data_IF_878446584633
#
_entry.id   IF_878446584633
#
_cell.length_a   1.000
_cell.length_b   1.000
_cell.length_c   1.000
_cell.angle_alpha   90.00
_cell.angle_beta   90.00
_cell.angle_gamma   90.00
#
_symmetry.space_group_name_H-M   'P 1'
#
loop_
_entity.id
_entity.type
_entity.pdbx_description
1 polymer ?
#
# COMPACT_ATOMS: atom_id res chain seq x y z
N UNK A 1 24.89 -44.90 -17.07
CA UNK A 1 24.62 -44.08 -16.19
C UNK A 1 23.66 -43.03 -17.51
N UNK A 2 21.83 -43.26 -17.16
CA UNK A 2 21.40 -42.08 -17.91
C UNK A 2 20.03 -41.60 -17.13
N UNK A 3 19.67 -40.55 -17.58
CA UNK A 3 18.57 -39.93 -16.44
C UNK A 3 17.49 -40.96 -16.12
N UNK A 4 16.80 -40.81 -15.21
CA UNK A 4 15.81 -40.93 -14.68
C UNK A 4 14.31 -39.45 -15.05
N UNK A 5 13.54 -40.23 -15.65
CA UNK A 5 12.79 -38.85 -15.82
C UNK A 5 12.11 -38.24 -14.90
N UNK A 6 11.96 -36.88 -14.45
CA UNK A 6 11.51 -36.32 -13.27
C UNK A 6 10.47 -35.94 -14.04
N UNK A 7 9.27 -36.73 -13.68
CA UNK A 7 7.66 -36.28 -14.22
C UNK A 7 6.93 -35.18 -13.41
N UNK A 8 7.69 -34.09 -13.85
CA UNK A 8 6.96 -33.05 -13.16
C UNK A 8 5.26 -32.39 -13.41
N UNK A 9 4.44 -33.39 -11.98
CA UNK A 9 2.89 -32.60 -12.38
C UNK A 9 2.97 -31.28 -12.86
N UNK A 10 2.26 -30.83 -14.07
CA UNK A 10 1.66 -29.99 -14.19
C UNK A 10 0.39 -29.92 -13.34
N UNK A 11 0.20 -29.58 -12.25
CA UNK A 11 -1.03 -29.35 -11.70
C UNK A 11 -1.27 -27.71 -11.98
N UNK A 12 -2.62 -28.22 -12.87
CA UNK A 12 -3.28 -26.71 -13.87
C UNK A 12 -3.86 -26.16 -12.28
N UNK A 13 -2.57 -25.06 -11.85
CA UNK A 13 -3.47 -24.63 -11.19
C UNK A 13 -4.35 -22.95 -11.60
N UNK A 14 -5.77 -23.00 -11.27
CA UNK A 14 -6.62 -22.62 -12.04
C UNK A 14 -6.77 -21.07 -11.40
N UNK A 15 -5.69 -19.88 -11.50
CA UNK A 15 -6.03 -18.71 -10.63
C UNK A 15 -6.50 -17.73 -12.10
N UNK A 16 -7.24 -16.54 -11.87
CA UNK A 16 -7.57 -15.68 -12.60
C UNK A 16 -7.13 -14.71 -12.74
N UNK A 17 -6.52 -14.13 -14.03
CA UNK A 17 -5.81 -13.09 -13.88
C UNK A 17 -6.11 -12.29 -14.19
N UNK A 18 -5.80 -10.57 -13.94
CA UNK A 18 -6.59 -9.35 -14.34
C UNK A 18 -5.23 -8.93 -14.65
N UNK A 19 -6.11 -8.17 -16.05
CA UNK A 19 -5.37 -7.19 -17.20
C UNK A 19 -5.34 -5.94 -16.30
N UNK A 20 -4.74 -5.10 -16.02
CA UNK A 20 -4.27 -3.58 -15.30
C UNK A 20 -4.95 -2.75 -16.47
N UNK A 21 -4.59 -2.88 -17.78
CA UNK A 21 -4.77 -1.62 -18.79
C UNK A 21 -6.39 -1.85 -18.98
N UNK A 22 -7.02 -2.78 -19.29
CA UNK A 22 -8.55 -3.23 -19.45
C UNK A 22 -9.01 -2.66 -18.05
N UNK A 23 -8.75 -2.80 -16.81
CA UNK A 23 -8.65 -2.41 -15.61
C UNK A 23 -9.37 -1.14 -15.81
N UNK A 24 -8.31 -0.10 -16.09
CA UNK A 24 -8.11 0.98 -15.34
C UNK A 24 -8.87 1.95 -16.92
N UNK A 25 -8.56 1.30 -17.91
CA UNK A 25 -9.49 2.43 -18.94
C UNK A 25 -10.88 2.35 -19.44
N UNK A 26 -11.83 1.30 -17.83
CA UNK A 26 -12.70 1.62 -18.01
C UNK A 26 -13.72 2.90 -17.27
N UNK A 27 -14.90 3.30 -18.15
CA UNK A 27 -15.47 4.74 -17.74
C UNK A 27 -15.68 5.11 -16.36
N UNK A 28 -15.75 4.22 -15.62
CA UNK A 28 -16.54 4.40 -14.14
C UNK A 28 -14.69 4.54 -12.99
N UNK A 29 -13.83 4.06 -13.53
CA UNK A 29 -12.53 4.85 -12.93
C UNK A 29 -12.31 6.17 -13.26
N UNK A 30 -12.69 6.32 -14.58
CA UNK A 30 -12.40 8.07 -14.68
C UNK A 30 -13.40 8.63 -13.95
N UNK A 31 -14.41 8.43 -13.60
CA UNK A 31 -15.51 8.89 -13.10
C UNK A 31 -14.89 8.96 -11.53
N UNK A 32 -14.56 7.67 -10.89
CA UNK A 32 -14.51 7.94 -9.57
C UNK A 32 -13.09 8.77 -9.22
N UNK A 33 -11.84 8.73 -10.19
CA UNK A 33 -11.07 9.57 -10.42
C UNK A 33 -11.04 11.25 -10.36
N UNK A 34 -11.96 11.54 -11.04
CA UNK A 34 -12.77 12.73 -10.94
C UNK A 34 -13.27 13.35 -10.05
N UNK A 35 -13.75 12.32 -8.99
CA UNK A 35 -14.59 12.49 -8.01
C UNK A 35 -13.35 13.01 -6.58
N UNK A 36 -12.15 13.01 -7.05
CA UNK A 36 -11.32 13.10 -6.07
C UNK A 36 -9.89 13.94 -6.51
N UNK A 37 -10.34 14.44 -7.45
CA UNK A 37 -9.60 15.75 -7.99
C UNK A 37 -8.39 15.48 -8.74
N UNK A 38 -8.12 14.01 -9.52
CA UNK A 38 -7.77 13.55 -10.56
C UNK A 38 -8.04 13.64 -11.68
N UNK A 39 -7.38 14.82 -12.48
CA UNK A 39 -7.38 15.31 -13.69
C UNK A 39 -6.26 14.29 -14.78
N UNK A 40 -7.13 13.86 -15.61
CA UNK A 40 -6.46 13.83 -17.07
C UNK A 40 -5.61 12.48 -16.81
N UNK A 41 -5.98 11.24 -16.34
CA UNK A 41 -5.34 9.99 -16.24
C UNK A 41 -4.54 9.34 -17.49
N UNK A 42 -3.00 9.16 -17.91
CA UNK A 42 -2.54 8.50 -19.03
C UNK A 42 -2.22 7.16 -18.55
N UNK A 43 -2.50 6.45 -19.48
CA UNK A 43 -1.51 4.93 -19.12
C UNK A 43 -0.77 4.89 -20.29
N UNK A 44 0.20 4.27 -19.86
CA UNK A 44 1.62 3.62 -20.55
C UNK A 44 1.94 1.93 -20.78
N UNK A 45 2.55 1.88 -21.78
CA UNK A 45 2.61 0.42 -21.75
C UNK A 45 4.18 0.36 -22.73
N UNK A 46 4.27 -1.05 -22.36
CA UNK A 46 5.77 -1.49 -23.32
C UNK A 46 6.53 -0.75 -24.27
N UNK A 47 7.44 -0.46 -23.76
CA UNK A 47 9.12 0.21 -24.78
C UNK A 47 8.11 1.83 -24.57
N UNK A 48 7.21 2.16 -24.30
CA UNK A 48 7.17 3.57 -24.06
C UNK A 48 7.82 4.21 -22.63
N UNK A 49 8.44 5.26 -22.74
CA UNK A 49 9.29 5.92 -22.04
C UNK A 49 8.58 6.92 -21.18
N UNK A 50 8.56 6.76 -19.97
CA UNK A 50 7.64 7.56 -19.02
C UNK A 50 8.55 8.96 -19.02
N UNK A 51 7.10 9.69 -19.07
CA UNK A 51 7.60 11.32 -19.71
C UNK A 51 7.03 11.83 -19.64
N UNK A 52 7.37 12.57 -18.04
CA UNK A 52 6.59 13.71 -16.86
C UNK A 52 7.05 14.71 -17.67
N UNK A 53 5.10 15.35 -17.96
CA UNK A 53 5.08 16.92 -18.34
C UNK A 53 3.97 17.19 -18.26
N UNK A 54 3.69 18.17 -16.98
CA UNK A 54 2.30 19.13 -17.45
C UNK A 54 2.99 20.67 -18.31
N UNK A 55 2.73 21.22 -19.20
CA UNK A 55 2.31 22.39 -20.08
C UNK A 55 2.90 22.47 -21.40
N UNK A 56 2.04 23.09 -22.17
CA UNK A 56 2.19 23.18 -23.92
C UNK A 56 3.34 23.56 -24.60
N UNK A 57 2.88 23.17 -25.81
CA UNK A 57 3.86 23.26 -27.18
C UNK A 57 3.39 24.66 -27.81
N UNK A 58 2.56 25.00 -28.00
CA UNK A 58 1.82 26.16 -28.48
C UNK A 58 2.70 27.54 -28.18
N UNK A 59 3.56 27.88 -27.68
CA UNK A 59 4.25 29.25 -27.23
C UNK A 59 5.33 29.50 -28.35
N UNK A 60 5.10 30.08 -29.39
CA UNK A 60 6.24 30.74 -29.74
C UNK A 60 7.24 31.65 -29.46
N UNK A 61 8.42 31.40 -28.39
CA UNK A 61 9.16 32.10 -27.63
C UNK A 61 10.23 33.34 -28.51
N UNK A 62 9.81 34.69 -28.01
CA UNK A 62 10.70 35.63 -28.88
C UNK A 62 12.21 35.35 -28.62
N UNK A 63 13.08 35.75 -29.71
CA UNK A 63 14.52 35.69 -29.59
C UNK A 63 15.71 36.64 -28.50
N UNK A 64 14.99 36.83 -27.96
CA UNK A 64 16.01 37.75 -26.38
C UNK A 64 14.58 37.83 -25.33
N UNK A 65 15.54 37.18 -23.94
CA UNK A 65 14.34 37.52 -22.74
C UNK A 65 15.31 38.04 -21.71
N UNK A 66 15.46 39.25 -21.55
CA UNK A 66 15.97 39.67 -20.22
C UNK A 66 15.22 39.31 -19.20
N UNK A 67 16.03 38.26 -18.66
CA UNK A 67 15.35 37.90 -17.32
C UNK A 67 14.97 38.57 -16.22
N UNK A 68 14.29 39.45 -16.06
CA UNK A 68 13.76 40.22 -14.63
C UNK A 68 13.83 38.85 -13.43
N UNK A 69 14.11 38.79 -12.35
CA UNK A 69 13.19 37.45 -11.32
C UNK A 69 12.16 38.31 -10.28
N UNK A 70 11.41 37.24 -10.87
CA UNK A 70 10.14 37.37 -9.89
C UNK A 70 9.96 36.27 -8.77
N UNK A 71 10.20 36.77 -7.38
CA UNK A 71 10.91 35.84 -6.40
C UNK A 71 9.47 35.64 -5.60
N UNK A 72 9.17 34.76 -5.97
CA UNK A 72 7.85 33.75 -5.71
C UNK A 72 8.05 33.33 -3.81
N UNK A 73 7.55 34.12 -3.15
CA UNK A 73 7.38 34.12 -1.44
C UNK A 73 6.09 32.97 -1.43
N UNK A 74 7.28 31.65 -0.71
CA UNK A 74 6.39 30.65 -0.42
C UNK A 74 5.74 30.87 1.00
N UNK A 75 4.35 30.70 1.31
CA UNK A 75 3.84 31.22 2.79
C UNK A 75 3.60 29.83 3.42
N UNK A 76 4.35 29.26 3.43
CA UNK A 76 4.81 27.96 4.41
C UNK A 76 5.78 28.55 5.36
N UNK A 77 6.01 27.86 6.74
CA UNK A 77 6.83 27.64 7.79
C UNK A 77 8.21 27.49 7.56
N UNK A 78 9.22 28.45 8.27
CA UNK A 78 10.24 27.77 8.27
C UNK A 78 10.94 26.38 8.63
N UNK A 79 9.90 25.79 9.07
CA UNK A 79 10.37 24.39 9.76
C UNK A 79 9.61 23.47 8.52
N UNK A 80 8.94 23.67 7.70
CA UNK A 80 8.26 23.03 6.47
C UNK A 80 9.26 22.79 5.38
N UNK A 81 9.61 24.32 5.10
CA UNK A 81 10.78 24.73 4.24
C UNK A 81 11.89 23.71 4.24
N UNK A 82 12.58 23.36 5.56
CA UNK A 82 13.45 22.97 5.95
C UNK A 82 13.31 21.00 5.83
N UNK A 83 11.92 20.78 5.85
CA UNK A 83 11.47 19.45 5.99
C UNK A 83 11.37 19.02 4.46
N UNK A 84 10.66 19.72 3.22
CA UNK A 84 10.41 19.49 2.15
C UNK A 84 12.14 19.36 2.03
N UNK A 85 13.28 20.38 2.14
CA UNK A 85 14.20 20.34 1.48
C UNK A 85 15.01 19.32 2.15
N UNK A 86 15.06 18.80 3.15
CA UNK A 86 16.16 17.43 3.59
C UNK A 86 15.40 16.28 3.13
N UNK A 87 13.97 16.57 2.80
CA UNK A 87 13.71 15.31 2.16
C UNK A 87 13.72 15.03 0.82
N UNK A 88 14.34 16.28 0.26
CA UNK A 88 15.07 15.67 -1.26
C UNK A 88 16.44 15.44 -1.23
N UNK A 89 17.14 16.34 -0.42
CA UNK A 89 18.93 15.78 -0.58
C UNK A 89 18.48 14.40 0.20
N UNK A 90 17.93 13.96 0.74
CA UNK A 90 18.36 12.49 1.59
C UNK A 90 17.41 11.25 0.64
N UNK A 91 16.81 12.07 0.10
CA UNK A 91 16.32 11.21 -1.60
C UNK A 91 17.58 10.82 -2.63
N UNK A 92 18.29 11.89 -2.64
CA UNK A 92 19.58 12.15 -3.88
C UNK A 92 20.84 11.49 -3.29
N UNK A 93 20.79 11.58 -1.29
CA UNK A 93 22.25 11.05 -1.30
C UNK A 93 21.85 9.54 -0.85
N UNK A 94 20.80 8.79 -1.92
CA UNK A 94 20.93 7.10 -1.09
C UNK A 94 21.26 6.91 -2.45
N UNK A 95 21.09 7.29 -3.95
CA UNK A 95 21.16 7.14 -5.04
C UNK A 95 22.67 7.46 -5.39
N UNK A 96 23.19 7.94 -4.58
CA UNK A 96 24.90 8.51 -4.73
C UNK A 96 25.97 7.89 -4.00
N UNK A 97 27.03 7.57 -3.89
CA UNK A 97 27.94 7.01 -3.31
C UNK A 97 28.83 8.36 -2.28
N UNK A 98 28.24 9.11 -1.79
CA UNK A 98 28.56 10.52 -1.43
C UNK A 98 30.11 10.24 -0.37
N UNK A 99 30.01 9.05 0.14
CA UNK A 99 31.18 9.47 1.26
C UNK A 99 32.75 9.12 1.11
N UNK A 100 33.01 8.71 -0.21
CA UNK A 100 34.49 8.82 -0.71
C UNK A 100 35.01 9.63 -1.43
N UNK A 101 35.02 10.77 -1.94
CA UNK A 101 35.01 11.32 -3.10
C UNK A 101 34.84 13.14 -2.54
N UNK A 102 34.95 13.43 -1.04
CA UNK A 102 34.96 15.11 -1.03
C UNK A 102 36.39 14.89 0.12
N UNK A 103 37.36 15.28 -0.56
CA UNK A 103 39.25 15.82 -0.43
C UNK A 103 38.88 16.69 0.64
N UNK A 104 39.36 17.69 1.31
CA UNK A 104 39.10 18.87 1.98
C UNK A 104 39.45 19.64 1.31
N UNK A 105 39.62 19.89 0.04
CA UNK A 105 40.53 20.85 -0.41
C UNK A 105 39.28 21.89 -1.92
N UNK A 106 38.24 20.95 -1.97
CA UNK A 106 37.27 20.88 -3.24
C UNK A 106 35.80 21.13 -2.29
N UNK A 107 35.79 22.32 -1.57
CA UNK A 107 34.37 23.19 -0.51
C UNK A 107 33.67 23.70 -1.59
N UNK A 108 32.92 23.63 -1.58
CA UNK A 108 31.87 24.85 -2.30
C UNK A 108 32.17 26.28 -1.73
N UNK A 109 32.17 27.34 -2.70
CA UNK A 109 32.62 28.99 -1.74
C UNK A 109 31.39 29.34 -0.86
N UNK A 110 31.95 29.80 -0.54
CA UNK A 110 30.74 30.34 0.79
C UNK A 110 29.21 31.28 0.63
N UNK A 111 29.59 31.42 -0.44
CA UNK A 111 28.59 32.17 -1.44
C UNK A 111 27.07 31.47 -1.19
N UNK A 112 27.29 30.45 -0.88
CA UNK A 112 25.62 29.38 -1.65
C UNK A 112 24.55 29.76 -0.66
N UNK A 113 23.91 30.71 -0.73
CA UNK A 113 22.39 30.88 -0.25
C UNK A 113 21.22 30.35 -0.04
N UNK A 114 20.08 30.50 0.89
CA UNK A 114 19.65 29.15 0.73
C UNK A 114 18.31 28.73 0.24
N UNK A 115 18.46 29.44 -1.20
CA UNK A 115 17.17 29.32 -2.11
C UNK A 115 18.03 27.85 -3.33
N UNK A 116 18.22 26.12 -2.56
CA UNK A 116 18.45 25.62 -3.57
C UNK A 116 16.86 24.70 -4.21
N UNK A 117 16.10 25.65 -5.12
CA UNK A 117 15.35 25.08 -6.02
C UNK A 117 15.94 24.09 -7.49
N UNK A 118 15.91 22.93 -7.51
CA UNK A 118 16.25 22.61 -8.72
C UNK A 118 15.39 23.11 -9.69
N UNK A 119 15.65 24.05 -10.88
CA UNK A 119 15.03 24.57 -11.80
C UNK A 119 14.45 23.70 -12.69
N UNK A 120 13.20 23.54 -12.95
CA UNK A 120 12.78 22.73 -13.86
C UNK A 120 12.16 23.78 -14.78
N UNK A 121 11.96 23.12 -16.13
CA UNK A 121 10.83 24.16 -17.29
C UNK A 121 10.14 23.55 -18.10
N UNK A 122 9.43 23.79 -19.01
CA UNK A 122 8.06 22.82 -19.74
C UNK A 122 7.62 23.18 -20.58
N UNK A 123 7.73 22.39 -21.94
CA UNK A 123 7.22 22.80 -23.45
C UNK A 123 6.82 21.91 -24.67
N UNK A 124 5.41 21.13 -23.69
CA UNK A 124 5.16 19.92 -24.69
C UNK A 124 4.61 18.86 -23.91
N UNK A 125 5.02 17.43 -24.08
CA UNK A 125 4.43 16.46 -22.92
C UNK A 125 6.26 16.07 -22.14
N UNK A 126 7.70 16.90 -21.94
CA UNK A 126 8.44 16.55 -21.07
C UNK A 126 9.16 17.17 -20.08
N UNK A 127 9.04 17.32 -18.99
CA UNK A 127 9.66 18.16 -17.61
C UNK A 127 11.14 18.29 -17.81
N UNK A 128 11.77 19.80 -18.20
CA UNK A 128 13.19 19.73 -18.23
C UNK A 128 13.91 19.89 -17.06
N UNK A 129 14.12 19.18 -15.84
CA UNK A 129 15.07 18.87 -14.96
C UNK A 129 16.31 19.75 -15.46
N UNK A 130 16.55 20.83 -15.39
CA UNK A 130 17.71 21.84 -15.49
C UNK A 130 18.82 21.58 -14.26
N UNK A 131 19.25 20.02 -14.42
CA UNK A 131 20.65 20.46 -13.84
C UNK A 131 21.62 21.59 -14.65
N UNK A 132 22.29 22.12 -13.59
CA UNK A 132 23.10 23.18 -14.12
C UNK A 132 24.17 22.76 -14.45
N UNK A 133 25.01 23.31 -15.58
CA UNK A 133 25.83 22.31 -16.35
C UNK A 133 27.35 22.20 -16.32
N UNK A 134 27.19 22.61 -14.69
CA UNK A 134 28.85 22.09 -14.77
C UNK A 134 28.80 20.47 -13.03
N UNK A 135 27.63 20.21 -13.42
CA UNK A 135 27.07 18.58 -13.03
C UNK A 135 27.65 17.38 -13.50
N UNK A 136 29.08 17.30 -13.19
CA UNK A 136 30.11 15.64 -14.33
C UNK A 136 29.23 14.64 -14.06
N UNK A 137 28.12 14.73 -15.03
CA UNK A 137 27.41 13.08 -14.69
C UNK A 137 27.89 12.29 -14.96
N UNK A 138 28.93 11.92 -15.80
CA UNK A 138 29.48 10.59 -16.02
C UNK A 138 29.76 9.63 -14.68
N UNK A 139 29.23 10.29 -13.22
CA UNK A 139 29.57 9.83 -12.19
C UNK A 139 28.66 9.28 -11.45
N UNK A 140 26.94 9.61 -11.92
CA UNK A 140 26.17 10.45 -10.97
C UNK A 140 25.08 9.90 -11.42
N UNK A 141 24.64 9.22 -13.03
CA UNK A 141 23.55 8.37 -13.27
C UNK A 141 23.74 7.15 -12.48
N UNK A 142 22.96 6.64 -12.37
CA UNK A 142 22.66 4.89 -12.57
C UNK A 142 22.69 4.03 -13.40
N UNK A 143 23.66 3.32 -13.43
CA UNK A 143 24.28 2.75 -14.66
C UNK A 143 23.36 2.01 -15.34
N UNK A 144 21.85 1.61 -14.57
CA UNK A 144 21.46 0.65 -15.24
C UNK A 144 20.25 1.23 -16.72
N UNK A 145 20.07 0.25 -17.79
CA UNK A 145 19.92 0.67 -18.97
C UNK A 145 18.48 0.97 -19.03
N UNK A 146 17.79 1.29 -18.23
CA UNK A 146 16.35 1.75 -17.95
C UNK A 146 16.18 3.30 -17.76
N UNK A 147 17.49 4.05 -17.23
CA UNK A 147 17.88 5.04 -17.65
C UNK A 147 18.28 6.01 -18.57
N UNK A 148 17.65 6.85 -19.60
CA UNK A 148 18.25 7.48 -20.58
C UNK A 148 18.40 8.79 -19.96
N UNK A 149 19.61 9.18 -20.58
CA UNK A 149 19.87 10.71 -20.24
C UNK A 149 20.32 11.19 -21.67
N UNK A 150 19.65 11.82 -22.58
CA UNK A 150 19.25 12.55 -23.68
C UNK A 150 18.69 14.18 -23.75
N UNK A 151 19.59 15.07 -24.36
CA UNK A 151 18.78 16.51 -24.42
C UNK A 151 18.41 16.94 -22.91
N UNK A 152 19.05 16.83 -22.01
CA UNK A 152 18.92 17.23 -21.00
C UNK A 152 17.52 17.22 -19.93
N UNK A 153 17.56 15.22 -20.43
CA UNK A 153 16.40 14.44 -19.97
C UNK A 153 16.84 13.60 -19.14
N UNK A 154 15.80 13.30 -17.94
CA UNK A 154 15.44 11.61 -17.44
C UNK A 154 14.77 11.05 -18.12
N UNK A 155 14.97 9.82 -18.49
CA UNK A 155 13.85 8.90 -18.93
C UNK A 155 13.72 7.72 -18.06
N UNK A 156 12.89 7.02 -17.78
CA UNK A 156 12.55 5.83 -17.37
C UNK A 156 12.06 4.79 -18.11
N UNK A 157 12.22 3.46 -18.80
CA UNK A 157 11.84 2.83 -19.11
C UNK A 157 10.83 1.72 -18.19
N UNK A 158 9.69 1.85 -18.83
CA UNK A 158 8.63 0.52 -17.95
C UNK A 158 9.00 -0.68 -18.20
N UNK A 159 9.07 -1.78 -17.36
CA UNK A 159 9.66 -2.76 -17.58
C UNK A 159 8.12 -3.64 -17.96
N UNK A 160 8.69 -4.31 -19.14
CA UNK A 160 7.19 -4.51 -19.56
C UNK A 160 6.27 -5.36 -18.63
N UNK A 161 6.35 -5.96 -17.66
CA UNK A 161 5.48 -6.79 -16.61
C UNK A 161 4.72 -5.49 -15.57
N UNK A 162 5.05 -4.54 -15.87
CA UNK A 162 4.26 -3.14 -15.32
C UNK A 162 3.59 -2.16 -16.51
N UNK A 163 2.80 -1.64 -16.41
CA UNK A 163 2.18 -0.37 -16.76
C UNK A 163 2.43 0.81 -15.88
N UNK A 164 2.92 2.05 -16.69
CA UNK A 164 2.91 3.60 -15.69
C UNK A 164 1.15 4.08 -15.79
N UNK A 165 1.03 4.23 -14.52
CA UNK A 165 -1.12 5.55 -14.75
C UNK A 165 0.00 6.64 -13.97
N UNK A 166 -0.01 7.78 -14.80
CA UNK A 166 -0.16 9.00 -14.10
C UNK A 166 -1.18 10.16 -14.24
N UNK A 167 -0.82 11.14 -13.14
CA UNK A 167 -2.05 12.27 -13.38
C UNK A 167 -1.50 13.40 -13.05
N UNK A 168 -1.99 14.63 -13.37
CA UNK A 168 -1.92 15.93 -13.37
C UNK A 168 -2.45 16.91 -12.06
N UNK A 169 -2.09 17.10 -10.85
CA UNK A 169 -3.03 17.38 -9.94
C UNK A 169 -2.89 19.27 -10.46
N UNK A 170 -4.31 19.53 -9.52
CA UNK A 170 -5.03 20.86 -9.50
C UNK A 170 -3.18 22.11 -9.68
N UNK A 171 -2.67 21.46 -8.74
CA UNK A 171 -1.05 22.16 -8.65
C UNK A 171 -0.06 21.94 -9.55
N UNK A 172 -0.81 21.65 -10.30
CA UNK A 172 0.45 21.16 -11.76
C UNK A 172 1.79 20.30 -11.43
N UNK A 173 1.26 19.65 -10.32
CA UNK A 173 2.39 17.90 -9.95
C UNK A 173 1.88 16.53 -10.51
N UNK A 174 2.81 16.29 -11.10
CA UNK A 174 2.72 15.21 -11.87
C UNK A 174 2.98 13.88 -10.79
N UNK A 175 1.80 13.04 -10.52
CA UNK A 175 2.26 11.93 -9.86
C UNK A 175 1.74 10.61 -10.65
N UNK A 176 2.59 9.44 -10.43
CA UNK A 176 2.83 8.02 -11.47
C UNK A 176 2.94 7.19 -10.01
N UNK A 177 2.09 5.69 -10.23
CA UNK A 177 2.49 5.04 -9.96
C UNK A 177 2.99 3.58 -11.22
N UNK A 178 3.42 2.91 -10.92
CA UNK A 178 4.15 1.35 -11.62
C UNK A 178 3.39 0.30 -11.25
N UNK A 179 2.34 -0.16 -11.56
CA UNK A 179 1.67 -1.39 -11.39
C UNK A 179 2.06 -2.22 -12.12
N UNK A 180 1.82 -3.48 -11.65
CA UNK A 180 1.74 -4.65 -12.61
C UNK A 180 0.81 -5.04 -14.02
N UNK A 181 1.55 -5.58 -15.16
CA UNK A 181 0.35 -5.18 -16.56
C UNK A 181 -0.73 -6.36 -15.93
N UNK A 182 -0.31 -7.80 -14.79
CA UNK A 182 -1.54 -8.74 -14.54
C UNK A 182 -1.15 -8.91 -12.93
N UNK A 183 -2.54 -9.18 -12.24
CA UNK A 183 -2.41 -8.89 -11.42
C UNK A 183 -3.35 -10.80 -10.82
N UNK A 184 -2.18 -11.42 -10.35
CA UNK A 184 -2.90 -12.88 -10.12
C UNK A 184 -3.56 -12.74 -8.94
N UNK A 185 -4.83 -13.06 -9.17
CA UNK A 185 -6.01 -13.15 -8.27
C UNK A 185 -6.03 -14.59 -7.21
N UNK A 186 -5.36 -15.00 -6.58
CA UNK A 186 -5.50 -15.93 -5.51
C UNK A 186 -6.10 -15.64 -4.15
N UNK A 187 -5.66 -17.18 -3.61
CA UNK A 187 -6.12 -17.00 -2.06
C UNK A 187 -5.63 -15.94 -1.25
N UNK A 188 -4.14 -15.54 -1.42
CA UNK A 188 -3.48 -14.64 -0.98
C UNK A 188 -3.86 -13.61 -1.43
N UNK A 189 -4.31 -13.31 -2.71
CA UNK A 189 -4.54 -11.64 -3.25
C UNK A 189 -5.60 -11.23 -2.13
N UNK A 190 -6.55 -12.57 -2.45
CA UNK A 190 -7.95 -12.28 -1.34
C UNK A 190 -7.56 -12.04 0.02
N UNK A 191 -7.02 -12.44 0.68
CA UNK A 191 -6.26 -12.80 2.04
C UNK A 191 -5.83 -11.00 2.17
N UNK A 192 -5.17 -11.06 1.26
CA UNK A 192 -4.39 -9.60 2.17
C UNK A 192 -5.78 -8.29 1.27
N UNK A 193 -6.29 -8.44 0.68
CA UNK A 193 -7.51 -7.40 -0.15
C UNK A 193 -9.01 -7.24 1.48
N UNK A 194 -9.05 -8.69 1.60
CA UNK A 194 -9.59 -8.75 3.36
C UNK A 194 -9.02 -8.11 4.45
N UNK A 195 -7.86 -8.16 4.50
CA UNK A 195 -6.87 -7.71 5.48
C UNK A 195 -7.10 -6.07 5.70
N UNK A 196 -6.78 -5.67 4.24
CA UNK A 196 -6.83 -4.20 3.96
C UNK A 196 -8.47 -3.65 4.01
N UNK A 197 -9.41 -4.43 4.35
CA UNK A 197 -10.48 -3.71 4.11
C UNK A 197 -11.11 -3.66 5.57
N UNK A 198 -10.84 -4.32 7.06
CA UNK A 198 -10.68 -4.19 7.95
C UNK A 198 -9.68 -2.85 8.47
N UNK A 199 -8.54 -3.44 8.66
CA UNK A 199 -7.72 -2.86 9.29
C UNK A 199 -6.92 -1.50 8.67
N UNK A 200 -7.66 -0.94 7.84
CA UNK A 200 -7.33 -0.27 6.63
C UNK A 200 -8.23 1.40 6.60
N UNK A 201 -7.38 2.51 5.67
CA UNK A 201 -8.27 3.69 5.57
C UNK A 201 -9.01 3.76 4.51
N UNK A 202 -10.59 3.67 4.76
CA UNK A 202 -11.83 3.59 3.58
C UNK A 202 -12.06 4.78 3.09
N UNK A 203 -11.60 6.06 3.57
CA UNK A 203 -12.01 7.32 3.40
C UNK A 203 -11.34 7.83 1.96
N UNK A 204 -12.62 8.84 1.14
CA UNK A 204 -12.22 8.89 -0.12
C UNK A 204 -10.81 10.01 -0.10
N UNK A 205 -11.13 10.85 1.74
CA UNK A 205 -10.81 11.95 2.03
C UNK A 205 -9.23 11.76 2.18
N UNK A 206 -8.78 10.65 2.52
CA UNK A 206 -7.15 10.03 2.47
C UNK A 206 -6.55 10.09 1.04
N UNK A 207 -5.71 10.53 1.02
CA UNK A 207 -4.39 10.91 -0.16
C UNK A 207 -3.60 9.70 0.29
N UNK A 208 -3.84 8.29 0.90
CA UNK A 208 -2.83 7.49 1.78
C UNK A 208 -3.98 6.51 1.35
N UNK A 209 -3.63 4.91 1.62
CA UNK A 209 -3.65 3.68 1.94
C UNK A 209 -3.01 3.30 3.11
N UNK A 210 -3.55 3.27 4.26
CA UNK A 210 -2.81 3.14 5.38
C UNK A 210 -3.45 1.48 5.76
N UNK A 211 -2.49 0.57 6.46
CA UNK A 211 -2.75 -0.78 7.33
C UNK A 211 -2.38 -0.24 9.00
N UNK A 212 -3.09 -0.25 9.66
CA UNK A 212 -2.65 -0.35 11.29
C UNK A 212 -3.08 -1.52 12.12
N UNK A 213 -1.69 -2.45 12.46
CA UNK A 213 -1.77 -3.86 13.07
C UNK A 213 -0.77 -3.60 14.39
N UNK A 214 -1.25 -5.10 15.29
CA UNK A 214 -0.13 -4.93 16.45
C UNK A 214 0.31 -6.21 16.06
N UNK A 215 0.01 -7.05 15.45
CA UNK A 215 0.37 -8.53 15.13
C UNK A 215 1.50 -8.84 14.01
N UNK A 216 2.36 -9.21 14.17
CA UNK A 216 3.83 -9.23 13.35
C UNK A 216 3.80 -10.28 11.81
N UNK A 217 2.74 -11.35 11.91
CA UNK A 217 2.18 -12.05 11.02
C UNK A 217 1.27 -11.30 9.88
N UNK A 218 0.21 -10.75 10.44
CA UNK A 218 -0.81 -9.63 9.92
C UNK A 218 0.33 -8.54 8.72
N UNK A 219 0.92 -7.85 9.38
CA UNK A 219 2.20 -7.13 9.29
C UNK A 219 2.94 -7.58 8.30
N UNK A 220 2.95 -8.87 8.27
CA UNK A 220 4.52 -9.44 6.97
C UNK A 220 3.56 -9.42 5.91
N UNK A 221 2.42 -10.51 6.10
CA UNK A 221 1.69 -10.75 4.91
C UNK A 221 1.04 -9.67 4.65
N UNK A 222 0.22 -8.50 4.75
CA UNK A 222 0.18 -6.99 4.16
C UNK A 222 1.69 -6.74 3.43
N UNK A 223 2.40 -6.93 3.98
CA UNK A 223 3.81 -6.04 3.10
C UNK A 223 4.26 -7.05 1.74
N UNK A 224 4.30 -8.17 1.95
CA UNK A 224 4.05 -9.17 1.11
C UNK A 224 2.83 -8.89 0.17
N UNK A 225 1.60 -8.59 0.49
CA UNK A 225 0.49 -8.36 -0.50
C UNK A 225 0.86 -6.87 -1.02
N UNK A 226 1.28 -5.50 -0.39
CA UNK A 226 1.76 -4.32 -1.44
C UNK A 226 3.09 -4.85 -1.86
N UNK A 227 3.92 -5.72 -1.64
CA UNK A 227 5.34 -6.29 -2.98
C UNK A 227 4.75 -6.60 -3.74
N UNK A 228 3.31 -7.90 -4.06
CA UNK A 228 2.68 -8.43 -5.19
C UNK A 228 1.42 -7.63 -6.16
N UNK A 229 1.45 -6.02 -5.69
CA UNK A 229 1.01 -5.15 -6.26
C UNK A 229 1.99 -3.98 -6.86
N UNK A 230 3.40 -4.37 -6.83
CA UNK A 230 4.25 -3.89 -7.54
C UNK A 230 4.68 -2.63 -6.43
N UNK A 231 4.40 -2.69 -5.34
CA UNK A 231 4.93 -1.30 -4.19
C UNK A 231 6.15 -1.94 -3.40
N UNK A 232 7.19 -1.30 -3.71
CA UNK A 232 8.53 -1.90 -3.09
C UNK A 232 8.36 -1.41 -1.54
N UNK A 233 8.79 -2.39 -0.81
CA UNK A 233 8.83 -1.93 0.25
C UNK A 233 9.31 -0.71 1.27
N UNK A 234 10.68 -0.01 0.05
CA UNK A 234 11.24 1.27 0.38
C UNK A 234 10.14 2.46 -0.20
N UNK A 235 8.92 1.79 -0.89
CA UNK A 235 7.88 3.02 -1.28
C UNK A 235 6.70 3.40 0.21
N UNK A 236 6.90 1.98 1.05
CA UNK A 236 6.06 2.23 2.25
C UNK A 236 6.76 3.42 3.34
N UNK A 237 6.06 3.59 4.22
CA UNK A 237 6.25 3.90 5.73
C UNK A 237 5.76 3.62 6.42
N UNK A 238 6.58 3.45 7.69
CA UNK A 238 6.04 3.15 9.12
C UNK A 238 6.08 4.02 10.07
N UNK A 239 4.92 3.77 10.74
CA UNK A 239 4.43 4.76 12.09
C UNK A 239 4.05 3.65 13.17
N UNK A 240 5.64 3.69 14.25
CA UNK A 240 4.93 2.87 15.35
C UNK A 240 4.22 3.96 15.83
N UNK A 241 2.64 3.52 16.52
CA UNK A 241 1.95 3.94 17.56
C UNK A 241 2.51 2.95 19.17
N UNK A 242 2.97 3.96 20.31
CA UNK A 242 3.03 3.30 20.92
C UNK A 242 2.29 3.77 22.60
N UNK A 243 2.15 3.45 23.63
CA UNK A 243 1.51 3.60 24.75
C UNK A 243 2.50 4.82 25.54
N UNK A 244 1.59 5.85 25.92
CA UNK A 244 2.53 6.82 27.11
C UNK A 244 4.07 6.34 27.66
N UNK A 245 3.59 5.65 28.29
CA UNK A 245 4.59 4.78 29.15
C UNK A 245 5.41 4.27 28.73
N UNK A 246 5.92 3.68 27.18
CA UNK A 246 7.03 2.94 26.77
C UNK A 246 7.89 3.78 25.43
N UNK A 247 9.33 3.59 26.01
CA UNK A 247 10.39 3.82 25.05
C UNK A 247 10.14 3.97 23.79
N UNK A 248 9.75 4.81 23.08
CA UNK A 248 9.75 4.58 21.83
C UNK A 248 10.52 4.17 21.12
N UNK A 249 12.30 4.63 21.17
CA UNK A 249 13.12 3.58 20.75
C UNK A 249 13.50 2.54 21.06
N UNK A 250 13.02 1.91 22.28
CA UNK A 250 12.78 0.09 22.23
C UNK A 250 11.62 -0.59 21.30
N UNK A 251 10.96 -0.13 21.93
CA UNK A 251 9.65 -0.18 20.79
C UNK A 251 10.03 -0.14 19.17
N UNK A 252 10.78 0.77 19.31
CA UNK A 252 11.08 0.99 17.05
C UNK A 252 12.57 -0.39 17.48
N UNK A 253 13.45 -0.43 17.98
CA UNK A 253 14.25 -1.61 17.99
C UNK A 253 13.60 -3.02 18.25
N UNK A 254 12.41 -3.23 18.72
CA UNK A 254 12.09 -4.30 18.57
C UNK A 254 10.81 -4.37 17.49
N UNK A 255 10.20 -3.79 16.99
CA UNK A 255 9.63 -3.57 15.72
C UNK A 255 10.70 -4.06 14.57
N UNK A 256 11.62 -2.91 14.38
CA UNK A 256 13.00 -3.43 13.68
C UNK A 256 13.20 -4.75 13.55
N UNK A 257 14.05 -5.78 14.54
CA UNK A 257 14.02 -6.63 14.98
C UNK A 257 13.24 -8.13 14.30
N UNK A 258 12.01 -7.79 14.71
CA UNK A 258 10.85 -8.81 14.26
C UNK A 258 10.41 -8.85 12.91
N UNK A 259 9.89 -7.18 13.08
CA UNK A 259 10.13 -7.29 10.82
C UNK A 259 11.26 -8.02 10.23
N UNK A 260 13.13 -7.89 10.51
CA UNK A 260 14.05 -8.32 10.12
C UNK A 260 14.26 -9.97 10.07
N UNK A 261 13.18 -10.33 10.78
CA UNK A 261 13.05 -12.27 10.92
C UNK A 261 12.62 -12.43 9.45
N UNK A 262 11.26 -11.80 9.58
CA UNK A 262 10.33 -11.50 8.07
C UNK A 262 10.79 -11.32 6.88
N UNK A 263 12.48 -11.22 6.90
CA UNK A 263 13.66 -10.39 5.70
C UNK A 263 13.06 -9.04 5.14
N UNK A 264 11.89 -8.79 5.88
CA UNK A 264 11.67 -6.88 5.81
C UNK A 264 12.58 -6.46 6.02
N UNK A 265 13.21 -5.81 5.56
CA UNK A 265 14.49 -4.43 5.78
C UNK A 265 14.74 -3.49 5.47
N UNK A 266 15.46 -2.10 5.49
CA UNK A 266 15.81 -0.99 5.22
C UNK A 266 14.68 -0.09 6.22
N UNK A 267 13.58 -0.13 6.89
CA UNK A 267 12.56 0.05 7.36
C UNK A 267 12.86 1.24 7.75
N UNK A 268 12.48 2.44 7.33
CA UNK A 268 11.88 3.64 7.69
C UNK A 268 11.14 4.38 8.33
N UNK A 269 11.44 4.05 10.24
CA UNK A 269 9.94 4.06 10.83
C UNK A 269 10.28 5.23 11.08
N UNK A 270 9.30 5.95 11.30
CA UNK A 270 9.14 7.85 11.77
C UNK A 270 8.90 8.22 13.13
N UNK A 271 9.50 9.25 13.67
CA UNK A 271 8.70 9.60 14.95
C UNK A 271 7.46 9.60 14.98
N UNK A 272 7.02 9.03 16.42
CA UNK A 272 4.89 8.98 16.40
C UNK A 272 4.23 10.41 15.90
N UNK A 273 3.46 10.96 15.21
CA UNK A 273 2.63 11.93 15.27
C UNK A 273 1.92 11.97 16.63
N UNK A 274 1.52 11.16 16.93
CA UNK A 274 0.92 11.56 18.69
C UNK A 274 1.29 10.27 19.63
N UNK A 275 1.54 10.48 21.03
CA UNK A 275 1.95 9.66 21.79
C UNK A 275 -0.44 9.44 22.06
N UNK A 276 -0.56 8.26 21.76
CA UNK A 276 -1.89 7.98 21.98
C UNK A 276 -2.66 7.06 23.25
N UNK A 277 -3.22 7.91 23.77
CA UNK A 277 -3.44 7.66 25.48
C UNK A 277 -4.22 6.22 25.38
N UNK A 278 -5.01 6.00 24.62
CA UNK A 278 -6.15 4.98 24.48
C UNK A 278 -5.00 3.51 23.94
N UNK A 279 -3.57 3.67 23.60
CA UNK A 279 -3.34 2.77 22.63
C UNK A 279 -2.56 1.74 23.65
N UNK A 280 -3.08 1.09 24.23
CA UNK A 280 -2.56 -0.07 25.63
C UNK A 280 -1.28 -1.39 24.58
N UNK A 281 -1.22 -1.87 23.42
CA UNK A 281 -0.24 -2.42 22.61
C UNK A 281 0.46 -1.57 21.82
N UNK A 282 1.66 -1.67 21.69
CA UNK A 282 2.13 -0.58 20.70
C UNK A 282 1.52 -1.69 19.06
N UNK A 283 1.57 -0.92 18.52
CA UNK A 283 1.23 -1.10 17.09
C UNK A 283 2.10 -0.51 15.74
N UNK A 284 2.07 -1.04 14.19
CA UNK A 284 2.69 -0.36 13.24
C UNK A 284 1.35 -0.08 12.27
N UNK A 285 1.55 1.22 12.04
CA UNK A 285 0.53 1.77 10.99
C UNK A 285 1.75 1.96 9.73
N UNK A 286 1.53 0.87 8.42
CA UNK A 286 1.84 0.69 7.20
C UNK A 286 1.35 1.98 6.66
N UNK A 287 2.33 3.30 6.22
CA UNK A 287 1.42 4.18 5.00
C UNK A 287 2.20 4.26 3.68
N UNK A 288 1.12 3.92 2.51
CA UNK A 288 1.32 4.11 0.97
C UNK A 288 0.81 5.58 0.92
N UNK A 289 1.63 6.42 0.45
CA UNK A 289 1.34 7.92 0.14
C UNK A 289 1.13 7.94 -1.13
N UNK A 290 0.59 7.19 -2.08
CA UNK A 290 0.13 7.55 -3.15
C UNK A 290 -1.93 7.20 -3.96
N UNK A 291 -2.43 8.48 -4.51
CA UNK A 291 -3.59 9.06 -4.35
C UNK A 291 -4.12 7.79 -5.75
N UNK A 292 -3.97 7.76 -6.75
CA UNK A 292 -4.05 6.67 -7.97
C UNK A 292 -3.64 5.10 -7.21
N UNK A 293 -2.89 4.75 -6.66
CA UNK A 293 -3.42 3.31 -5.53
C UNK A 293 -4.74 3.35 -4.94
N UNK A 294 -4.19 4.14 -4.08
CA UNK A 294 -6.04 4.59 -3.64
C UNK A 294 -7.23 4.64 -3.94
N UNK A 295 -7.11 5.05 -5.55
CA UNK A 295 -8.29 5.02 -6.16
C UNK A 295 -8.60 3.60 -6.71
N UNK A 296 -7.23 3.54 -7.49
CA UNK A 296 -7.51 1.62 -8.41
C UNK A 296 -7.85 0.95 -7.08
N UNK A 297 -7.12 0.57 -5.90
CA UNK A 297 -7.48 -0.14 -4.76
C UNK A 297 -8.87 -0.01 -4.52
N UNK A 298 -9.67 1.20 -4.53
CA UNK A 298 -11.45 1.08 -3.66
C UNK A 298 -12.01 0.83 -5.62
N UNK A 299 -11.55 1.03 -6.57
CA UNK A 299 -12.29 0.44 -7.74
C UNK A 299 -12.35 -0.93 -8.50
N UNK A 300 -11.03 -1.72 -7.44
CA UNK A 300 -10.78 -3.13 -7.48
C UNK A 300 -11.44 -3.87 -6.74
N UNK A 301 -11.47 -3.17 -5.43
CA UNK A 301 -12.54 -3.58 -4.25
C UNK A 301 -13.92 -3.40 -5.05
N UNK A 302 -14.48 -2.78 -5.45
CA UNK A 302 -15.61 -2.74 -5.62
C UNK A 302 -16.60 -3.39 -7.17
N UNK A 303 -15.03 -3.74 -7.91
CA UNK A 303 -15.53 -4.64 -9.28
C UNK A 303 -15.45 -5.65 -8.28
N UNK A 304 -14.67 -6.30 -7.32
CA UNK A 304 -14.45 -7.52 -7.02
C UNK A 304 -15.41 -8.43 -5.90
N UNK A 305 -16.22 -7.29 -5.33
CA UNK A 305 -17.04 -7.28 -4.70
C UNK A 305 -17.82 -8.50 -4.68
N UNK A 306 -18.57 -8.47 -6.15
CA UNK A 306 -19.37 -9.38 -6.50
C UNK A 306 -19.13 -11.18 -7.14
N UNK A 307 -17.49 -10.96 -7.16
CA UNK A 307 -17.13 -11.85 -7.96
C UNK A 307 -16.70 -12.64 -6.40
N UNK A 308 -16.63 -12.03 -5.17
CA UNK A 308 -15.97 -12.50 -4.32
C UNK A 308 -17.43 -13.30 -3.35
N UNK A 309 -18.83 -12.47 -3.28
CA UNK A 309 -20.16 -12.94 -2.83
C UNK A 309 -20.72 -14.17 -3.75
N UNK A 310 -20.24 -14.45 -4.93
CA UNK A 310 -20.18 -15.28 -5.88
C UNK A 310 -19.54 -16.68 -5.84
N UNK A 311 -17.88 -16.73 -5.79
CA UNK A 311 -17.07 -17.70 -5.92
C UNK A 311 -16.48 -18.14 -4.46
N UNK A 312 -17.32 -19.15 -3.94
CA UNK A 312 -17.15 -19.70 -2.91
C UNK A 312 -15.42 -19.76 -2.44
N UNK A 313 -14.45 -20.36 -3.27
CA UNK A 313 -13.18 -19.70 -3.15
C UNK A 313 -12.83 -18.61 -2.76
N UNK A 314 -13.19 -17.87 -3.20
CA UNK A 314 -12.83 -16.21 -3.27
C UNK A 314 -13.47 -15.69 -1.80
N UNK A 315 -14.54 -15.89 -1.65
CA UNK A 315 -15.29 -15.62 -0.35
C UNK A 315 -14.75 -16.78 1.14
N UNK A 316 -14.01 -17.83 1.15
CA UNK A 316 -13.43 -18.10 2.10
C UNK A 316 -12.07 -17.31 2.13
N UNK A 317 -11.16 -17.18 0.75
CA UNK A 317 -10.13 -16.47 1.35
C UNK A 317 -10.13 -15.24 1.71
N UNK A 318 -11.23 -14.48 1.17
CA UNK A 318 -11.18 -13.24 1.49
C UNK A 318 -11.66 -12.94 2.97
N UNK A 319 -12.51 -13.64 3.40
CA UNK A 319 -13.22 -13.73 4.95
C UNK A 319 -12.11 -14.11 5.83
N UNK A 320 -11.11 -15.14 5.51
CA UNK A 320 -9.50 -14.83 6.34
C UNK A 320 -9.33 -13.47 6.73
N UNK A 321 -9.10 -12.90 5.48
CA UNK A 321 -8.59 -11.45 5.70
C UNK A 321 -9.50 -10.90 6.69
N UNK A 322 -10.82 -10.73 6.45
CA UNK A 322 -11.58 -10.02 7.19
C UNK A 322 -12.16 -10.51 8.46
N UNK A 323 -11.39 -11.79 8.95
CA UNK A 323 -11.63 -12.38 10.56
C UNK A 323 -10.31 -12.27 11.11
N UNK A 324 -9.20 -12.19 10.21
CA UNK A 324 -7.95 -11.51 10.74
C UNK A 324 -8.04 -10.18 10.91
N UNK A 325 -8.41 -9.19 10.46
CA UNK A 325 -8.65 -8.46 11.07
C UNK A 325 -9.86 -7.67 12.39
N UNK A 326 -11.01 -7.87 11.46
CA UNK A 326 -12.68 -7.98 11.92
C UNK A 326 -13.31 -8.62 13.26
N UNK A 327 -12.27 -10.13 12.99
CA UNK A 327 -13.04 -10.98 13.94
C UNK A 327 -12.82 -10.71 15.52
N UNK A 328 -13.79 -11.17 16.09
CA UNK A 328 -13.56 -11.42 17.58
C UNK A 328 -14.31 -12.56 18.31
N UNK A 329 -13.57 -13.61 18.70
CA UNK A 329 -13.79 -15.17 19.55
C UNK A 329 -14.08 -14.44 20.97
N UNK A 330 -15.49 -14.94 21.29
CA UNK A 330 -15.74 -14.57 22.27
C UNK A 330 -16.36 -15.79 22.67
N UNK A 331 -15.82 -15.98 24.16
CA UNK A 331 -16.09 -17.29 25.11
C UNK A 331 -17.66 -17.02 25.67
N UNK A 332 -17.89 -18.21 26.11
CA UNK A 332 -19.21 -18.26 27.07
C UNK A 332 -18.65 -18.13 28.86
N UNK A 333 -19.81 -17.45 29.94
CA UNK A 333 -19.44 -17.92 31.39
C UNK A 333 -18.66 -19.57 31.33
N UNK A 334 -18.34 -20.05 31.00
CA UNK A 334 -17.81 -22.19 31.27
C UNK A 334 -16.65 -22.01 29.73
N UNK A 335 -16.26 -20.88 29.10
CA UNK A 335 -14.79 -20.78 28.46
C UNK A 335 -15.01 -21.27 26.95
N UNK A 336 -16.32 -22.18 26.76
CA UNK A 336 -16.63 -22.54 25.56
C UNK A 336 -16.35 -21.47 24.56
N UNK A 337 -16.43 -22.23 23.15
CA UNK A 337 -16.61 -21.01 22.06
C UNK A 337 -18.13 -20.76 21.95
N UNK A 338 -18.61 -18.88 22.57
CA UNK A 338 -20.17 -18.66 22.35
C UNK A 338 -20.32 -17.82 21.39
N UNK A 339 -19.53 -17.31 20.42
CA UNK A 339 -20.07 -16.41 19.24
C UNK A 339 -18.26 -16.09 18.66
N UNK A 340 -18.44 -16.20 17.10
CA UNK A 340 -17.86 -15.50 16.65
C UNK A 340 -18.07 -14.10 15.94
N UNK A 341 -17.81 -13.16 16.86
CA UNK A 341 -18.11 -11.49 15.94
C UNK A 341 -17.25 -11.44 15.10
N UNK A 342 -17.99 -10.37 13.76
CA UNK A 342 -16.97 -9.27 13.13
C UNK A 342 -17.54 -8.26 12.95
N UNK A 343 -16.93 -6.60 13.10
CA UNK A 343 -17.29 -5.88 13.20
C UNK A 343 -17.45 -5.10 12.05
N UNK A 344 -18.27 -4.28 11.46
CA UNK A 344 -18.24 -3.26 10.20
C UNK A 344 -18.77 -2.57 10.67
N UNK A 345 -18.14 -1.31 9.88
CA UNK A 345 -18.74 0.36 10.03
C UNK A 345 -20.07 0.66 9.02
N UNK A 346 -20.72 -0.38 8.53
CA UNK A 346 -21.98 0.12 8.40
C UNK A 346 -22.96 -0.95 7.78
N UNK A 347 -24.02 -0.56 7.79
CA UNK A 347 -24.92 -1.79 7.08
C UNK A 347 -24.75 -2.59 5.80
N UNK A 348 -24.45 -1.67 4.89
CA UNK A 348 -23.97 -2.20 3.48
C UNK A 348 -22.78 -2.98 3.52
N UNK A 349 -22.32 -3.34 4.49
CA UNK A 349 -20.77 -3.60 5.38
C UNK A 349 -20.76 -5.19 5.69
N UNK A 350 -22.07 -4.84 6.55
CA UNK A 350 -22.83 -6.24 7.09
C UNK A 350 -23.24 -7.16 5.98
N UNK A 351 -24.29 -6.47 5.34
CA UNK A 351 -24.71 -7.20 4.33
C UNK A 351 -23.60 -7.99 3.32
N UNK A 352 -22.86 -7.15 2.93
CA UNK A 352 -21.95 -7.73 1.86
C UNK A 352 -21.05 -9.09 2.61
N UNK A 353 -20.36 -8.93 3.97
CA UNK A 353 -20.27 -9.98 4.70
C UNK A 353 -21.38 -11.18 5.18
N UNK A 354 -22.49 -11.07 5.12
CA UNK A 354 -23.78 -11.84 5.38
C UNK A 354 -23.68 -12.69 4.48
N UNK A 355 -23.63 -12.15 2.96
CA UNK A 355 -23.49 -12.89 1.75
C UNK A 355 -22.38 -13.50 1.67
N UNK A 356 -20.78 -12.85 2.24
CA UNK A 356 -19.81 -14.35 1.56
C UNK A 356 -20.06 -15.15 2.46
N UNK A 357 -20.52 -15.10 3.96
CA UNK A 357 -20.80 -15.84 4.65
C UNK A 357 -21.81 -17.41 4.16
N UNK A 358 -22.89 -16.46 3.90
CA UNK A 358 -23.83 -17.50 3.13
C UNK A 358 -23.35 -18.06 1.86
N UNK A 359 -22.74 -17.74 1.14
CA UNK A 359 -22.27 -18.43 -0.19
C UNK A 359 -21.17 -19.77 0.41
N UNK A 360 -20.26 -19.49 1.51
CA UNK A 360 -19.51 -20.14 1.46
C UNK A 360 -20.30 -21.40 2.95
N UNK A 361 -21.98 -21.37 3.17
CA UNK A 361 -22.80 -22.27 3.85
C UNK A 361 -23.13 -21.93 5.58
N UNK A 362 -22.15 -20.77 5.68
CA UNK A 362 -22.01 -20.37 7.12
C UNK A 362 -23.50 -19.69 7.87
N UNK A 363 -24.49 -19.53 8.39
CA UNK A 363 -25.34 -18.90 8.63
C UNK A 363 -25.40 -17.52 9.68
N UNK A 364 -25.37 -16.14 9.84
CA UNK A 364 -25.76 -15.80 10.62
C UNK A 364 -26.67 -15.83 11.45
N UNK A 365 -26.34 -15.02 12.98
CA UNK A 365 -27.35 -14.63 13.62
C UNK A 365 -27.65 -13.98 13.69
N UNK A 366 -27.94 -12.76 14.80
CA UNK A 366 -28.74 -11.36 14.22
C UNK A 366 -27.43 -10.72 15.17
N UNK A 367 -27.80 -9.66 14.30
CA UNK A 367 -26.49 -8.41 14.13
C UNK A 367 -26.51 -7.87 15.60
N UNK A 368 -25.39 -7.49 16.35
CA UNK A 368 -25.09 -6.67 17.36
C UNK A 368 -25.10 -5.19 16.39
N UNK A 369 -26.33 -4.62 17.26
CA UNK A 369 -26.23 -2.83 16.79
C UNK A 369 -25.55 -1.74 17.84
N UNK A 370 -24.83 -2.22 18.64
CA UNK A 370 -24.22 -1.61 19.84
C UNK A 370 -23.72 -0.69 19.32
N UNK A 371 -23.66 1.26 19.45
CA UNK A 371 -23.38 1.87 18.45
C UNK A 371 -21.93 2.39 18.42
N UNK A 372 -21.07 2.16 17.70
CA UNK A 372 -19.65 2.20 17.77
C UNK A 372 -18.60 0.96 17.74
N UNK A 373 -19.77 -0.04 17.78
CA UNK A 373 -19.25 -1.86 17.99
C UNK A 373 -20.45 -3.08 16.85
N UNK A 374 -20.85 -2.45 15.84
CA UNK A 374 -21.91 -3.24 15.30
C UNK A 374 -21.23 -4.51 14.83
N UNK A 375 -21.67 -5.49 14.69
CA UNK A 375 -20.85 -6.54 13.75
C UNK A 375 -22.08 -7.78 13.25
N UNK A 376 -21.42 -8.58 12.68
CA UNK A 376 -22.60 -9.78 12.56
C UNK A 376 -21.90 -10.56 13.54
N UNK A 377 -22.56 -11.30 14.56
CA UNK A 377 -22.65 -12.54 15.26
C UNK A 377 -23.16 -13.89 14.19
N UNK A 378 -21.50 -14.82 14.56
CA UNK A 378 -21.95 -15.90 14.24
C UNK A 378 -21.98 -17.12 15.33
N UNK A 379 -22.69 -17.95 15.06
CA UNK A 379 -22.95 -18.76 16.45
C UNK A 379 -23.22 -20.43 16.33
N UNK A 380 -24.01 -21.28 17.27
CA UNK A 380 -24.04 -22.50 16.81
C UNK A 380 -22.83 -23.51 16.16
N UNK A 381 -22.38 -24.48 16.48
CA UNK A 381 -21.41 -25.56 16.37
C UNK A 381 -21.05 -25.84 14.71
N UNK A 382 -22.54 -25.65 13.71
CA UNK A 382 -21.92 -26.44 12.78
C UNK A 382 -21.46 -25.14 11.81
N UNK A 383 -21.75 -23.93 12.36
CA UNK A 383 -20.75 -23.05 11.60
C UNK A 383 -19.37 -22.97 12.59
N UNK A 384 -19.16 -23.31 13.58
CA UNK A 384 -17.81 -23.18 13.82
C UNK A 384 -16.76 -23.84 13.38
N UNK A 385 -17.78 -25.66 12.99
CA UNK A 385 -17.06 -26.65 12.35
C UNK A 385 -17.09 -26.03 10.64
N UNK A 386 -17.35 -25.34 10.32
CA UNK A 386 -17.09 -25.34 9.12
C UNK A 386 -16.05 -23.96 8.86
N UNK A 387 -15.88 -22.91 9.95
CA UNK A 387 -14.73 -21.87 10.56
C UNK A 387 -13.64 -23.05 10.64
N UNK A 388 -13.71 -23.94 11.45
CA UNK A 388 -12.53 -24.46 11.38
C UNK A 388 -11.76 -25.38 9.98
N UNK A 389 -13.15 -25.98 9.50
CA UNK A 389 -12.86 -26.48 8.22
C UNK A 389 -11.91 -25.94 7.19
N UNK A 390 -12.35 -24.64 6.95
CA UNK A 390 -12.48 -23.79 5.83
C UNK A 390 -10.75 -22.89 6.51
N UNK A 391 -10.26 -23.09 7.23
CA UNK A 391 -9.44 -22.27 8.28
C UNK A 391 -9.54 -20.72 8.27
N UNK A 392 -10.66 -20.23 8.44
CA UNK A 392 -10.91 -19.07 8.43
C UNK A 392 -10.03 -18.28 9.27
N UNK A 393 -10.34 -18.50 10.41
CA UNK A 393 -9.14 -17.93 11.84
C UNK A 393 -7.81 -17.72 11.30
N UNK A 394 -7.00 -18.83 10.15
CA UNK A 394 -5.48 -19.01 10.54
C UNK A 394 -4.94 -17.61 10.54
N UNK A 395 -5.28 -17.26 9.82
CA UNK A 395 -4.32 -15.86 9.41
C UNK A 395 -3.92 -15.02 10.57
N UNK A 396 -4.69 -14.98 11.54
CA UNK A 396 -4.00 -14.34 12.53
C UNK A 396 -3.82 -15.19 13.90
N UNK A 397 -2.51 -15.77 14.54
CA UNK A 397 -2.11 -16.85 14.95
C UNK A 397 -2.92 -16.76 16.55
N UNK A 398 -3.22 -15.81 17.03
CA UNK A 398 -3.82 -15.75 18.85
C UNK A 398 -5.30 -16.07 18.57
N UNK A 399 -6.06 -15.65 17.38
CA UNK A 399 -7.52 -15.56 17.14
C UNK A 399 -7.66 -17.10 16.51
N UNK A 400 -6.86 -17.64 15.43
CA UNK A 400 -6.66 -18.78 15.97
C UNK A 400 -6.57 -19.86 16.45
N UNK A 401 -5.35 -19.59 17.85
CA UNK A 401 -5.40 -20.49 18.91
C UNK A 401 -6.68 -20.47 19.97
N UNK A 402 -7.17 -19.49 20.11
CA UNK A 402 -8.20 -18.85 21.09
C UNK A 402 -9.68 -19.35 20.09
N UNK A 403 -9.67 -19.39 19.14
CA UNK A 403 -10.74 -20.34 18.75
C UNK A 403 -10.85 -22.21 18.76
N UNK A 404 -9.54 -22.85 18.40
CA UNK A 404 -9.48 -23.67 18.80
C UNK A 404 -9.53 -24.35 19.90
N UNK A 405 -9.25 -23.76 20.77
CA UNK A 405 -9.20 -24.24 22.40
C UNK A 405 -10.46 -23.93 22.95
N UNK A 406 -11.15 -22.89 22.27
CA UNK A 406 -12.54 -22.62 22.81
C UNK A 406 -13.19 -23.85 22.09
N UNK A 407 -13.18 -24.32 20.91
CA UNK A 407 -14.04 -25.27 20.32
C UNK A 407 -13.61 -26.70 20.58
N UNK A 408 -12.19 -26.82 21.16
CA UNK A 408 -12.29 -28.35 21.47
C UNK A 408 -13.08 -28.30 23.52
N UNK A 409 -13.08 -27.42 23.83
CA UNK A 409 -13.90 -27.31 24.92
C UNK A 409 -15.28 -27.83 24.63
N UNK A 410 -15.75 -26.48 23.91
CA UNK A 410 -17.74 -27.19 22.97
C UNK A 410 -17.80 -28.94 22.53
N UNK A 411 -16.40 -29.09 21.82
CA UNK A 411 -16.92 -30.47 21.72
C UNK A 411 -16.99 -31.13 23.22
N UNK A 412 -16.17 -31.22 23.62
CA UNK A 412 -16.37 -32.31 24.81
C UNK A 412 -17.30 -32.07 25.97
N UNK A 413 -17.70 -30.76 26.13
CA UNK A 413 -19.41 -30.44 26.90
C UNK A 413 -20.36 -30.61 26.25
N UNK A 414 -20.64 -31.29 24.92
CA UNK A 414 -21.46 -31.97 23.88
C UNK A 414 -21.85 -33.23 23.57
N UNK A 415 -20.31 -34.26 24.64
CA UNK A 415 -20.28 -35.96 24.69
C UNK A 415 -20.41 -35.90 26.01
N UNK A 416 -20.57 -35.03 27.22
CA UNK A 416 -21.35 -34.77 28.27
C UNK A 416 -22.48 -34.59 28.59
#
# INVERSE_FOLDING_TARGET
MKNQNLNILNNNYNYTMLNMYDFLNKKEFSELARKVDILNIQLQKEDEFVKFRGWDEKFSMPNKFIIKPQIVKYGGSRKEQKIIKRSLYARIEKLIDFKNRWSKKNKPPKYWGNSHQIPYCIKGDYVWIKFHDNWLFDNILPKSEDFKYKDKWLYYKIPNNYIAVSYISKDQHIHFILLPTVLRLDDFFFEGLGLQQGDGTHSLSDVHVTFTNNNIALISHQITWFNRLGISTEALRFYPEVPPNSDFSEEVKKWKKELAKNNIRNLQFRSPKTTNENVINSLVQIVFHNKLFKISYLYLLNILRCQISEDKKKAIAYLRGIIAAEGCVKLDKTEILGSLKITAVSESVREFYRHCLKTIGINTSRDDLTKGSEAIIITHYDNFKKIYEMRLAELHPEKHQKFINALMKYKQKKLT
#
